data_IF_092808654784
#
_entry.id   IF_092808654784
#
_cell.length_a   1.000
_cell.length_b   1.000
_cell.length_c   1.000
_cell.angle_alpha   90.00
_cell.angle_beta   90.00
_cell.angle_gamma   90.00
#
_symmetry.space_group_name_H-M   'P 1'
#
loop_
_entity.id
_entity.type
_entity.pdbx_description
1 polymer ?
#
# COMPACT_ATOMS: atom_id res chain seq x y z
N UNK A 1 13.77 10.41 17.57
CA UNK A 1 14.14 9.37 16.60
C UNK A 1 15.91 9.89 16.44
N UNK A 2 16.49 8.64 16.94
CA UNK A 2 18.16 9.27 16.82
C UNK A 2 18.66 9.30 15.62
N UNK A 3 19.03 10.23 15.34
CA UNK A 3 19.99 10.12 14.00
C UNK A 3 21.30 9.61 14.06
N UNK A 4 21.64 7.79 13.44
CA UNK A 4 22.50 7.29 13.41
C UNK A 4 22.75 7.65 12.19
N UNK A 5 24.15 8.09 11.44
CA UNK A 5 24.48 8.33 10.06
C UNK A 5 24.57 6.50 9.62
N UNK A 6 23.89 5.40 10.15
CA UNK A 6 24.44 3.93 9.84
C UNK A 6 22.83 3.54 9.47
N UNK A 7 21.80 3.84 9.14
CA UNK A 7 20.05 4.18 8.88
C UNK A 7 20.26 3.10 7.53
N UNK A 8 21.07 3.17 6.37
CA UNK A 8 20.92 2.62 5.53
C UNK A 8 21.91 1.36 5.01
N UNK A 9 22.61 0.85 6.18
CA UNK A 9 23.87 -0.17 6.10
C UNK A 9 22.63 -1.33 6.30
N UNK A 10 21.94 -1.57 6.81
CA UNK A 10 20.30 -3.08 7.29
C UNK A 10 19.94 -2.84 5.88
N UNK A 11 19.43 -1.99 5.18
CA UNK A 11 18.71 -2.49 4.18
C UNK A 11 19.37 -2.89 3.30
N UNK A 12 20.75 -2.09 2.24
CA UNK A 12 21.78 -2.54 1.74
C UNK A 12 21.95 -4.00 2.42
N UNK A 13 22.23 -4.58 3.16
CA UNK A 13 22.69 -5.75 3.46
C UNK A 13 21.60 -6.75 3.24
N UNK A 14 20.55 -6.55 3.67
CA UNK A 14 18.85 -7.29 3.48
C UNK A 14 18.97 -7.29 1.74
N UNK A 15 19.07 -6.16 1.35
CA UNK A 15 18.59 -6.35 -0.21
C UNK A 15 19.91 -6.68 -1.10
N UNK A 16 21.68 -7.23 -0.67
CA UNK A 16 22.35 -8.18 -0.73
C UNK A 16 22.19 -9.57 -0.91
N UNK A 17 21.58 -9.70 0.13
CA UNK A 17 20.96 -11.12 1.12
C UNK A 17 20.08 -11.42 -0.13
N UNK A 18 19.05 -10.90 -0.41
CA UNK A 18 17.78 -11.04 -1.33
C UNK A 18 18.08 -11.21 -2.59
N UNK A 19 18.96 -10.92 -3.18
CA UNK A 19 20.30 -10.79 -4.62
C UNK A 19 20.65 -11.79 -4.43
N UNK A 20 21.55 -12.69 -3.39
CA UNK A 20 22.12 -13.50 -3.10
C UNK A 20 20.92 -14.98 -3.33
N UNK A 21 20.21 -14.53 -2.77
CA UNK A 21 18.96 -15.83 -2.80
C UNK A 21 17.84 -15.99 -4.05
N UNK A 22 17.36 -14.74 -4.20
CA UNK A 22 16.29 -14.80 -5.29
C UNK A 22 17.21 -14.70 -6.87
N UNK A 23 17.57 -14.20 -6.79
CA UNK A 23 18.65 -14.05 -7.89
C UNK A 23 18.40 -12.65 -8.82
N UNK A 24 18.36 -12.96 -10.66
CA UNK A 24 18.00 -11.64 -10.87
C UNK A 24 16.70 -10.74 -11.59
N UNK A 25 16.48 -10.10 -11.54
CA UNK A 25 14.57 -9.62 -12.27
C UNK A 25 14.09 -9.58 -10.85
N UNK A 26 14.76 -8.75 -9.12
CA UNK A 26 13.60 -8.79 -8.10
C UNK A 26 13.36 -7.30 -8.12
N UNK A 27 12.25 -6.85 -8.03
CA UNK A 27 11.40 -5.81 -7.89
C UNK A 27 10.93 -5.51 -6.23
N UNK A 28 11.76 -4.13 -5.74
CA UNK A 28 11.48 -3.83 -4.16
C UNK A 28 10.62 -2.47 -4.05
N UNK A 29 9.86 -2.87 -3.40
CA UNK A 29 8.46 -2.04 -2.94
C UNK A 29 9.41 -1.11 -1.82
N UNK A 30 9.55 0.23 -1.70
CA UNK A 30 9.88 0.85 -0.46
C UNK A 30 9.54 2.29 -0.36
N UNK A 31 8.77 2.87 0.97
CA UNK A 31 8.21 4.39 0.75
C UNK A 31 9.60 5.31 0.22
N UNK A 32 10.45 5.19 0.86
CA UNK A 32 11.16 6.28 0.06
C UNK A 32 12.20 5.94 -0.71
N UNK A 33 12.32 4.51 -1.74
CA UNK A 33 13.05 4.24 -2.58
C UNK A 33 13.76 4.79 -3.68
N UNK A 34 12.99 6.28 -3.96
CA UNK A 34 13.70 7.12 -4.96
C UNK A 34 14.92 7.41 -4.37
N UNK A 35 14.99 7.97 -3.23
CA UNK A 35 16.34 8.07 -2.28
C UNK A 35 16.70 6.89 -1.70
N UNK A 36 16.46 5.84 -1.78
CA UNK A 36 17.25 4.81 -1.42
C UNK A 36 17.61 3.84 -3.14
N UNK A 37 17.26 3.92 -3.72
CA UNK A 37 17.79 3.96 -5.08
C UNK A 37 19.62 4.45 -5.33
N UNK A 38 19.19 5.98 -5.40
CA UNK A 38 20.33 6.44 -5.23
C UNK A 38 21.49 6.26 -4.40
N UNK A 39 20.72 5.70 -3.00
CA UNK A 39 21.82 5.22 -1.80
C UNK A 39 22.64 3.81 -2.39
N UNK A 40 21.81 2.97 -3.11
CA UNK A 40 22.25 1.67 -4.02
C UNK A 40 23.54 1.58 -4.38
N UNK A 41 23.19 3.05 -5.76
CA UNK A 41 23.84 3.41 -6.50
C UNK A 41 25.30 3.59 -6.21
N UNK A 42 25.27 4.45 -4.99
CA UNK A 42 26.39 5.02 -4.29
C UNK A 42 27.28 4.13 -3.31
N UNK A 43 26.35 2.98 -3.25
CA UNK A 43 27.10 2.11 -2.43
C UNK A 43 27.62 0.57 -2.80
N UNK A 44 28.69 -0.15 -2.31
CA UNK A 44 29.11 -1.57 -2.90
C UNK A 44 28.20 -2.57 -3.66
N UNK A 45 27.05 -2.21 -3.22
CA UNK A 45 25.96 -3.22 -3.80
C UNK A 45 25.73 -2.63 -5.41
N UNK A 46 25.87 -1.21 -6.31
CA UNK A 46 25.54 -0.84 -6.95
C UNK A 46 26.22 -1.71 -8.24
N UNK A 47 27.24 -2.64 -8.64
CA UNK A 47 27.75 -3.35 -9.70
C UNK A 47 26.60 -4.68 -9.81
N UNK A 48 26.14 -5.06 -8.40
CA UNK A 48 25.65 -6.38 -8.36
C UNK A 48 24.58 -5.86 -8.64
N UNK A 49 23.60 -5.23 -7.82
CA UNK A 49 21.82 -4.56 -8.28
C UNK A 49 22.16 -4.07 -9.80
N UNK A 50 22.86 -3.46 -10.46
CA UNK A 50 23.24 -2.96 -11.70
C UNK A 50 22.56 -5.10 -12.50
N UNK A 51 23.99 -5.40 -12.24
CA UNK A 51 24.25 -6.87 -13.05
C UNK A 51 22.82 -7.82 -12.75
N UNK A 52 21.94 -7.70 -11.48
CA UNK A 52 20.63 -8.50 -11.30
C UNK A 52 19.77 -7.46 -11.82
N UNK A 53 20.19 -6.64 -12.07
CA UNK A 53 18.44 -5.72 -13.18
C UNK A 53 17.76 -5.28 -11.88
N UNK A 54 18.30 -5.05 -10.58
CA UNK A 54 17.35 -4.75 -9.32
C UNK A 54 16.70 -3.98 -9.41
N UNK A 55 15.41 -4.10 -9.11
CA UNK A 55 14.01 -2.81 -9.86
C UNK A 55 14.16 -2.14 -8.46
N UNK A 56 14.05 -0.78 -8.36
CA UNK A 56 12.89 0.06 -6.93
C UNK A 56 11.58 0.36 -7.51
N UNK A 57 10.52 -0.16 -6.88
CA UNK A 57 9.37 -0.14 -7.34
C UNK A 57 8.49 1.34 -6.69
N UNK A 58 8.94 2.33 -7.05
CA UNK A 58 8.56 3.94 -6.42
C UNK A 58 8.03 4.69 -7.67
N UNK A 59 8.90 4.66 -8.71
CA UNK A 59 8.70 5.74 -10.23
C UNK A 59 7.97 4.91 -10.22
N UNK A 60 6.87 4.12 -10.01
CA UNK A 60 5.89 3.53 -11.03
C UNK A 60 4.80 2.95 -10.10
N UNK A 61 3.13 3.17 -10.24
CA UNK A 61 2.13 2.61 -9.63
C UNK A 61 2.70 1.00 -10.20
N UNK A 62 2.26 0.14 -8.94
CA UNK A 62 2.84 -1.49 -9.66
C UNK A 62 2.22 -2.06 -10.81
N UNK A 63 1.23 -1.19 -11.59
CA UNK A 63 0.44 -1.28 -12.96
C UNK A 63 1.59 -0.71 -14.29
N UNK A 64 3.06 -0.51 -13.98
CA UNK A 64 3.97 -0.07 -15.01
C UNK A 64 4.89 -1.17 -14.86
N UNK A 65 5.08 -2.58 -14.09
CA UNK A 65 6.04 -3.09 -13.96
C UNK A 65 5.34 -4.51 -14.21
N UNK A 66 5.42 -4.82 -15.75
CA UNK A 66 5.14 -6.23 -15.87
C UNK A 66 5.34 -7.43 -14.96
N UNK A 67 4.79 -8.06 -14.87
CA UNK A 67 4.99 -9.49 -13.90
C UNK A 67 5.17 -9.10 -12.14
N UNK A 68 5.37 -7.91 -11.74
CA UNK A 68 5.27 -7.66 -10.50
C UNK A 68 3.52 -8.04 -9.59
N UNK A 69 2.63 -8.65 -10.98
CA UNK A 69 1.34 -9.14 -10.76
C UNK A 69 0.38 -8.50 -9.57
N UNK A 70 -0.41 -8.71 -9.08
CA UNK A 70 -1.53 -8.23 -7.92
C UNK A 70 -1.07 -8.26 -6.32
N UNK A 71 0.94 -7.67 -6.28
CA UNK A 71 1.23 -7.71 -5.19
C UNK A 71 0.98 -6.30 -4.39
N UNK A 72 0.76 -6.51 -3.66
CA UNK A 72 0.71 -4.85 -2.53
C UNK A 72 1.99 -4.39 -2.28
N UNK A 73 2.79 -4.86 -2.30
CA UNK A 73 4.06 -4.97 -1.46
C UNK A 73 4.25 -4.37 0.33
N UNK A 74 2.82 -4.48 1.07
CA UNK A 74 2.54 -3.64 1.91
C UNK A 74 3.53 -5.23 3.03
N UNK A 75 3.97 -6.66 3.09
CA UNK A 75 4.77 -7.36 3.96
C UNK A 75 5.52 -7.06 5.08
N UNK A 76 6.43 -5.83 4.77
CA UNK A 76 7.09 -5.02 5.94
C UNK A 76 6.57 -4.59 6.37
N UNK A 77 5.93 -3.48 6.33
CA UNK A 77 4.62 -2.79 7.16
C UNK A 77 4.16 -3.49 8.22
N UNK A 78 3.76 -4.56 7.38
CA UNK A 78 2.53 -5.19 8.59
C UNK A 78 3.69 -5.89 9.54
N UNK A 79 4.39 -6.28 8.74
CA UNK A 79 5.86 -7.36 9.97
C UNK A 79 6.23 -5.77 10.93
N UNK A 80 6.75 -5.21 10.51
CA UNK A 80 7.13 -3.90 11.22
C UNK A 80 6.18 -3.39 12.59
N UNK A 81 4.78 -3.07 11.72
CA UNK A 81 3.76 -3.04 12.21
C UNK A 81 3.51 -3.65 13.99
N UNK A 82 3.65 -5.18 13.65
CA UNK A 82 3.60 -6.37 14.22
C UNK A 82 4.30 -6.30 15.48
N UNK A 83 5.70 -6.08 15.48
CA UNK A 83 6.81 -5.74 16.37
C UNK A 83 6.96 -4.63 17.40
N UNK A 84 5.60 -3.50 16.86
CA UNK A 84 6.47 -2.78 18.30
C UNK A 84 5.24 -3.45 19.07
N UNK A 85 4.84 -4.74 19.88
CA UNK A 85 4.22 -5.28 20.48
C UNK A 85 5.72 -5.66 21.84
N UNK A 86 6.66 -5.34 20.63
CA UNK A 86 7.63 -5.81 21.26
C UNK A 86 8.70 -4.86 22.73
N UNK A 87 7.79 -3.60 21.77
CA UNK A 87 8.67 -2.43 22.22
C UNK A 87 8.91 -2.13 23.78
N UNK A 88 7.35 -3.04 24.61
CA UNK A 88 7.58 -3.06 26.25
C UNK A 88 8.27 -3.50 27.10
N UNK A 89 8.38 -4.98 26.17
CA UNK A 89 9.19 -5.50 26.70
C UNK A 89 11.02 -5.47 26.50
N UNK A 90 11.11 -5.22 25.27
CA UNK A 90 12.58 -4.79 24.65
C UNK A 90 13.07 -3.12 25.28
N UNK A 91 12.13 -2.92 26.16
CA UNK A 91 12.97 -1.19 26.74
C UNK A 91 13.77 -0.90 27.72
N UNK A 92 13.93 -2.12 28.26
CA UNK A 92 14.25 -1.85 29.35
C UNK A 92 15.66 -3.18 29.99
N UNK A 93 15.32 -4.38 28.45
CA UNK A 93 15.92 -5.29 28.61
C UNK A 93 17.34 -5.02 28.57
N UNK A 94 18.22 -5.48 28.81
CA UNK A 94 19.94 -5.84 28.72
C UNK A 94 19.80 -5.97 26.96
N UNK A 95 21.09 -5.29 26.38
CA UNK A 95 21.51 -5.70 25.10
C UNK A 95 21.60 -7.16 24.30
N UNK A 96 21.62 -8.18 25.37
CA UNK A 96 21.57 -9.50 25.00
C UNK A 96 20.02 -10.41 24.97
N UNK A 97 19.30 -9.66 26.41
CA UNK A 97 18.04 -10.05 26.18
C UNK A 97 17.38 -9.25 25.02
N UNK A 98 17.50 -7.97 24.87
CA UNK A 98 16.69 -7.67 23.89
C UNK A 98 16.81 -8.19 22.45
N UNK A 99 18.16 -8.64 21.82
CA UNK A 99 18.31 -9.38 20.69
C UNK A 99 17.72 -11.16 20.89
N UNK A 100 17.91 -11.38 22.06
CA UNK A 100 17.29 -12.59 22.62
C UNK A 100 16.08 -12.41 21.98
N UNK A 101 14.75 -11.76 22.55
CA UNK A 101 13.76 -11.35 22.74
C UNK A 101 12.92 -11.05 21.25
N UNK A 102 13.66 -10.20 20.54
CA UNK A 102 13.39 -10.40 19.31
C UNK A 102 13.39 -11.43 18.17
N UNK A 103 14.95 -11.92 18.47
CA UNK A 103 15.37 -13.41 17.24
C UNK A 103 13.98 -14.22 17.60
N UNK A 104 13.77 -14.45 19.12
CA UNK A 104 12.58 -15.17 19.42
C UNK A 104 11.11 -14.82 18.85
N UNK A 105 10.88 -14.02 18.86
CA UNK A 105 9.55 -13.24 18.34
C UNK A 105 9.80 -13.21 17.07
N UNK A 106 10.84 -12.85 16.04
CA UNK A 106 10.82 -13.22 14.54
C UNK A 106 10.30 -14.73 14.03
N UNK A 107 11.18 -16.03 15.07
CA UNK A 107 11.18 -17.03 15.06
C UNK A 107 9.94 -17.71 14.88
N UNK A 108 9.27 -17.02 16.06
CA UNK A 108 7.70 -17.76 16.05
C UNK A 108 6.96 -16.83 15.83
N UNK A 109 6.93 -16.14 14.81
CA UNK A 109 6.01 -14.98 13.41
C UNK A 109 6.31 -15.73 12.24
N UNK A 110 7.94 -16.64 12.02
CA UNK A 110 7.87 -17.71 10.93
C UNK A 110 7.15 -18.93 11.33
N UNK A 111 7.36 -19.39 12.25
CA UNK A 111 6.71 -20.84 12.53
C UNK A 111 5.42 -20.71 12.47
N UNK A 112 4.73 -19.86 12.87
CA UNK A 112 3.45 -19.82 13.19
C UNK A 112 1.85 -19.17 12.72
N UNK A 113 2.81 -17.85 11.52
CA UNK A 113 2.50 -16.92 11.15
C UNK A 113 2.49 -16.84 9.73
N UNK A 114 3.97 -16.77 9.66
CA UNK A 114 4.27 -16.76 8.00
C UNK A 114 3.41 -17.72 7.24
N UNK A 115 4.07 -18.64 7.45
CA UNK A 115 3.72 -19.84 6.27
C UNK A 115 1.96 -19.84 6.04
N UNK A 116 1.06 -20.20 6.96
CA UNK A 116 -0.24 -19.73 6.46
C UNK A 116 -0.94 -18.56 6.09
N UNK A 117 0.20 -17.23 6.48
CA UNK A 117 -0.46 -15.93 5.71
C UNK A 117 -0.13 -16.28 4.42
N UNK A 118 1.18 -16.44 4.49
CA UNK A 118 1.58 -16.54 2.67
C UNK A 118 1.19 -17.64 2.08
N UNK A 119 0.33 -18.79 2.72
CA UNK A 119 -0.73 -19.73 2.21
C UNK A 119 -1.78 -19.55 1.36
N UNK A 120 -2.24 -18.16 2.35
CA UNK A 120 -3.96 -17.68 2.41
C UNK A 120 -3.40 -16.19 1.09
N UNK A 121 -2.41 -16.20 1.20
CA UNK A 121 -1.87 -15.14 0.08
C UNK A 121 -1.73 -15.25 -1.40
N UNK A 122 -1.12 -16.37 -1.59
CA UNK A 122 -0.93 -16.97 -2.74
C UNK A 122 -2.48 -17.64 -3.48
N UNK A 123 -3.49 -18.01 -2.17
CA UNK A 123 -4.41 -19.14 -3.07
C UNK A 123 -5.25 -17.66 -2.96
N UNK A 124 -5.33 -16.73 -2.78
CA UNK A 124 -6.56 -15.60 -2.67
C UNK A 124 -5.80 -14.85 -4.02
N UNK A 125 -4.54 -14.56 -3.94
CA UNK A 125 -4.15 -14.11 -5.24
C UNK A 125 -4.28 -14.60 -6.37
N UNK A 126 -4.25 -16.22 -6.84
CA UNK A 126 -4.67 -17.07 -7.75
C UNK A 126 -6.20 -16.92 -7.92
N UNK A 127 -6.79 -16.69 -6.87
CA UNK A 127 -8.43 -16.60 -7.35
C UNK A 127 -8.49 -14.80 -7.58
N UNK A 128 -7.75 -14.51 -7.66
CA UNK A 128 -8.27 -12.98 -8.11
C UNK A 128 -7.86 -13.07 -9.54
N UNK A 129 -6.75 -13.41 -10.09
CA UNK A 129 -5.80 -13.43 -10.88
C UNK A 129 -7.18 -14.18 -11.85
N UNK A 130 -7.60 -15.07 -11.74
CA UNK A 130 -8.56 -15.94 -12.29
C UNK A 130 -9.71 -15.44 -12.89
N UNK A 131 -10.39 -14.36 -11.39
CA UNK A 131 -11.44 -13.82 -11.50
C UNK A 131 -11.43 -12.40 -12.65
N UNK A 132 -10.15 -11.89 -12.69
CA UNK A 132 -9.57 -11.27 -13.63
C UNK A 132 -10.15 -11.51 -14.96
N UNK A 133 -9.30 -12.57 -15.27
CA UNK A 133 -9.07 -13.32 -16.51
C UNK A 133 -10.27 -13.83 -17.20
N UNK A 134 -11.72 -14.23 -16.29
CA UNK A 134 -12.84 -14.41 -16.33
C UNK A 134 -13.48 -13.51 -16.71
N UNK A 135 -13.44 -11.95 -16.51
CA UNK A 135 -13.43 -10.26 -16.65
C UNK A 135 -13.33 -10.01 -17.80
N UNK A 136 -12.43 -10.52 -18.74
CA UNK A 136 -11.81 -10.32 -19.88
C UNK A 136 -13.16 -10.06 -21.61
N UNK A 137 -13.82 -11.00 -21.55
CA UNK A 137 -15.11 -10.71 -22.30
C UNK A 137 -15.95 -9.72 -22.04
N UNK A 138 -16.15 -9.80 -21.27
CA UNK A 138 -16.94 -8.40 -20.35
C UNK A 138 -15.98 -6.73 -21.28
N UNK A 139 -14.68 -7.29 -20.30
CA UNK A 139 -14.10 -5.94 -20.94
C UNK A 139 -13.64 -5.98 -22.82
N UNK A 140 -13.55 -6.60 -23.28
CA UNK A 140 -13.77 -6.89 -25.09
C UNK A 140 -14.91 -6.32 -25.50
N UNK A 141 -16.33 -6.39 -24.91
CA UNK A 141 -17.26 -5.68 -25.17
C UNK A 141 -17.63 -4.73 -24.95
N UNK A 142 -17.27 -4.42 -23.75
CA UNK A 142 -16.99 -2.83 -23.36
C UNK A 142 -15.93 -1.85 -24.74
N UNK A 143 -15.10 -2.23 -25.09
CA UNK A 143 -13.71 -1.52 -25.71
C UNK A 143 -14.53 -1.38 -26.76
N UNK A 144 -15.43 -2.69 -27.31
CA UNK A 144 -15.94 -2.55 -28.75
C UNK A 144 -16.95 -1.59 -28.70
N UNK A 145 -18.07 -1.18 -27.85
CA UNK A 145 -18.80 -0.05 -27.29
C UNK A 145 -18.41 1.19 -27.59
N UNK A 146 -16.99 1.02 -26.71
CA UNK A 146 -16.79 2.52 -26.86
C UNK A 146 -15.45 2.72 -27.94
N UNK A 147 -15.28 2.05 -29.08
CA UNK A 147 -14.58 2.17 -30.19
C UNK A 147 -13.27 1.84 -29.53
N UNK A 148 -12.61 1.49 -28.53
CA UNK A 148 -11.32 1.56 -27.97
C UNK A 148 -10.86 0.43 -28.85
N UNK A 149 -9.14 0.90 -28.81
CA UNK A 149 -8.74 -1.09 -29.10
C UNK A 149 -7.56 -1.22 -27.54
N UNK A 150 -6.76 -2.19 -27.82
CA UNK A 150 -6.04 -2.36 -27.10
C UNK A 150 -4.79 -1.36 -27.29
N UNK A 151 -4.38 -1.34 -28.36
CA UNK A 151 -3.31 -0.38 -28.74
C UNK A 151 -3.44 1.00 -27.81
N UNK A 152 -4.65 1.55 -27.88
CA UNK A 152 -5.27 2.57 -27.35
C UNK A 152 -4.40 2.41 -25.50
N UNK A 153 -5.17 1.53 -24.90
CA UNK A 153 -4.90 1.17 -23.35
C UNK A 153 -3.01 1.14 -23.14
N UNK A 154 -2.70 0.43 -23.91
CA UNK A 154 -1.45 0.79 -23.83
C UNK A 154 -0.51 2.20 -24.05
N UNK A 155 -1.00 3.04 -25.39
CA UNK A 155 -0.48 4.23 -25.24
C UNK A 155 -0.97 5.14 -24.19
N UNK A 156 -2.25 5.07 -23.61
CA UNK A 156 -2.70 5.46 -22.44
C UNK A 156 -1.67 5.58 -21.75
N UNK A 157 -1.60 4.17 -21.19
CA UNK A 157 -0.71 4.07 -19.86
C UNK A 157 0.82 4.46 -20.05
N UNK A 158 1.28 4.42 -21.90
CA UNK A 158 2.52 5.11 -21.99
C UNK A 158 2.70 6.56 -21.76
N UNK A 159 1.45 7.45 -21.85
CA UNK A 159 1.05 8.94 -22.22
C UNK A 159 1.03 9.24 -20.57
N UNK A 160 0.60 8.31 -19.70
CA UNK A 160 0.13 8.66 -18.05
C UNK A 160 1.64 8.78 -17.52
N UNK A 161 2.34 7.29 -18.18
CA UNK A 161 3.62 7.59 -17.17
C UNK A 161 4.66 8.53 -17.97
N UNK A 162 4.59 8.54 -18.98
CA UNK A 162 5.43 10.07 -19.63
C UNK A 162 5.20 11.77 -19.06
N UNK A 163 3.57 11.67 -18.59
CA UNK A 163 3.08 12.82 -17.47
C UNK A 163 3.69 13.02 -16.55
N UNK A 164 3.49 11.82 -15.64
CA UNK A 164 4.13 11.83 -14.47
C UNK A 164 5.73 12.01 -13.95
N UNK A 165 6.38 11.12 -15.26
CA UNK A 165 7.83 11.40 -15.35
C UNK A 165 8.57 12.32 -14.98
N UNK A 166 7.26 13.50 -16.23
CA UNK A 166 7.49 14.99 -15.99
C UNK A 166 6.99 15.85 -14.55
N UNK A 167 5.93 15.49 -14.14
CA UNK A 167 5.42 16.29 -13.12
C UNK A 167 6.73 16.01 -11.74
N UNK A 168 7.28 17.44 -11.76
CA UNK A 168 7.88 17.76 -9.81
C UNK A 168 7.13 17.54 -9.26
N UNK A 169 6.17 18.41 -9.62
CA UNK A 169 5.24 18.98 -8.88
C UNK A 169 3.36 19.01 -9.00
N UNK A 170 2.79 18.21 -8.16
CA UNK A 170 1.61 18.76 -8.78
C UNK A 170 1.30 20.23 -9.31
N UNK A 171 0.10 20.07 -10.14
CA UNK A 171 -0.30 21.49 -10.96
C UNK A 171 -1.00 22.52 -10.10
N UNK A 172 -0.69 23.60 -9.28
CA UNK A 172 -1.08 24.24 -8.29
C UNK A 172 -2.57 24.44 -8.58
N UNK A 173 -3.48 24.81 -9.79
CA UNK A 173 -4.38 25.06 -10.11
C UNK A 173 -5.42 23.51 -10.02
N UNK A 174 -4.65 22.42 -10.54
CA UNK A 174 -5.72 21.33 -10.34
C UNK A 174 -5.76 20.97 -9.01
N UNK A 175 -5.10 20.56 -8.08
CA UNK A 175 -4.68 20.66 -6.68
C UNK A 175 -5.67 21.54 -5.98
N UNK A 176 -5.91 22.89 -6.41
CA UNK A 176 -7.13 23.51 -5.62
C UNK A 176 -8.31 23.13 -5.90
N UNK A 177 -8.23 22.77 -7.58
CA UNK A 177 -9.84 22.82 -7.92
C UNK A 177 -10.29 21.06 -7.31
N UNK A 178 -9.12 20.41 -6.83
CA UNK A 178 -9.47 19.14 -6.34
C UNK A 178 -9.54 19.24 -5.13
N UNK A 179 -8.94 20.11 -4.50
CA UNK A 179 -9.32 20.70 -2.69
C UNK A 179 -10.35 21.06 -2.63
N UNK A 180 -11.45 22.10 -3.27
CA UNK A 180 -12.62 22.59 -3.34
C UNK A 180 -13.33 21.56 -4.09
N UNK A 181 -13.53 20.78 -4.63
CA UNK A 181 -14.26 19.83 -4.71
C UNK A 181 -14.30 18.76 -3.48
N UNK A 182 -13.26 18.46 -2.83
CA UNK A 182 -13.13 17.45 -1.48
C UNK A 182 -13.86 17.99 -0.51
N UNK A 183 -13.88 19.37 -0.63
CA UNK A 183 -14.39 20.32 0.13
C UNK A 183 -15.85 20.41 0.25
N UNK A 184 -16.19 20.53 -0.60
CA UNK A 184 -17.74 20.23 -1.33
C UNK A 184 -18.59 18.78 -1.12
N UNK A 185 -17.54 17.54 -1.49
CA UNK A 185 -17.90 16.57 -1.26
C UNK A 185 -18.12 16.11 0.44
N UNK A 186 -16.95 16.84 1.50
CA UNK A 186 -17.29 16.91 3.14
C UNK A 186 -18.29 17.58 3.50
N UNK A 187 -18.40 18.79 2.82
CA UNK A 187 -19.91 19.89 3.14
C UNK A 187 -21.10 18.62 2.94
N UNK A 188 -21.35 18.02 1.81
CA UNK A 188 -22.20 17.86 0.95
C UNK A 188 -22.73 16.19 2.06
N UNK A 189 -21.89 15.86 2.26
CA UNK A 189 -21.77 14.32 3.47
C UNK A 189 -22.43 14.91 5.01
N UNK A 190 -21.72 15.52 5.10
CA UNK A 190 -21.98 16.89 6.90
C UNK A 190 -22.87 16.60 6.73
N UNK A 191 -23.91 17.06 5.81
CA UNK A 191 -25.20 17.90 5.77
C UNK A 191 -25.94 16.85 6.03
N UNK A 192 -26.11 15.85 5.01
CA UNK A 192 -27.23 14.44 4.74
C UNK A 192 -26.69 14.03 5.95
N UNK A 193 -25.54 14.22 6.94
CA UNK A 193 -25.02 13.39 8.41
C UNK A 193 -25.91 14.12 9.29
N UNK A 194 -25.87 15.95 9.58
CA UNK A 194 -27.01 16.22 10.31
C UNK A 194 -28.37 16.36 10.15
N UNK A 195 -28.96 16.62 8.96
CA UNK A 195 -30.28 16.27 8.29
C UNK A 195 -30.80 15.06 9.05
N UNK A 196 -29.72 14.05 8.98
CA UNK A 196 -30.28 12.33 9.15
C UNK A 196 -30.14 12.59 11.03
N UNK A 197 -29.20 13.37 11.50
CA UNK A 197 -29.17 13.69 13.05
C UNK A 197 -30.50 14.64 13.89
N UNK A 198 -30.86 15.50 12.62
CA UNK A 198 -31.95 15.99 13.08
C UNK A 198 -33.35 15.22 13.35
N UNK A 199 -33.35 15.20 12.17
CA UNK A 199 -34.59 13.54 11.60
C UNK A 199 -34.80 12.58 13.07
N UNK A 200 -33.80 12.05 13.15
CA UNK A 200 -33.93 11.29 14.05
C UNK A 200 -33.74 12.24 16.21
N UNK A 201 -33.97 13.02 15.83
CA UNK A 201 -33.84 13.88 17.39
C UNK A 201 -35.15 14.14 17.37
N UNK A 202 -35.94 14.86 16.02
CA UNK A 202 -37.35 14.75 15.82
C UNK A 202 -38.59 13.68 16.29
N UNK A 203 -37.67 13.00 15.95
CA UNK A 203 -38.27 11.62 15.99
C UNK A 203 -38.46 10.77 17.60
N UNK A 204 -37.53 10.82 17.96
CA UNK A 204 -37.40 10.56 19.53
C UNK A 204 -37.87 11.43 20.17
N UNK A 205 -38.01 13.26 20.00
CA UNK A 205 -38.67 13.75 20.92
C UNK A 205 -40.63 13.53 20.79
N UNK A 206 -40.53 13.54 19.40
CA UNK A 206 -42.22 12.83 18.83
C UNK A 206 -42.56 11.87 20.25
N UNK A 207 -41.73 10.64 19.60
CA UNK A 207 -41.88 9.48 20.85
C UNK A 207 -41.93 10.03 22.50
N UNK A 208 -41.53 11.00 22.89
CA UNK A 208 -41.42 11.09 24.09
C UNK A 208 -42.63 11.98 24.81
N UNK A 209 -43.33 13.08 23.79
CA UNK A 209 -44.52 13.45 23.92
C UNK A 209 -45.59 13.11 23.59
N UNK A 210 -45.76 11.32 23.37
CA UNK A 210 -47.05 10.78 23.04
C UNK A 210 -47.81 11.07 24.46
N UNK A 211 -49.07 11.94 25.17
CA UNK A 211 -49.82 11.85 26.33
C UNK A 211 -50.19 10.35 26.37
N UNK A 212 -50.57 9.89 27.56
CA UNK A 212 -50.90 8.92 27.56
C UNK A 212 -52.54 8.80 27.37
N UNK A 213 -53.30 7.75 26.89
CA UNK A 213 -54.66 7.93 27.16
C UNK A 213 -55.25 8.07 28.49
N UNK A 214 -55.87 8.92 28.75
CA UNK A 214 -56.72 9.27 30.03
C UNK A 214 -57.77 7.75 30.14
N UNK A 215 -57.63 6.96 30.65
CA UNK A 215 -57.99 6.28 31.32
C UNK A 215 -59.64 6.77 31.53
N UNK A 216 -60.95 5.95 31.37
CA UNK A 216 -62.04 6.37 31.81
C UNK A 216 -62.64 6.18 33.12
#
# INVERSE_FOLDING_TARGET
MVRSGELTKYPLAIENALLDTFGPNIGLGYDVGCGHETTIKCSPLAAKAKALNLTMLLKYLAMYVNGLGIEDLEGCEWLFSKSNGLARSVRYSSMFHRKQTIRTYLAHLDTFETYPNLSTFLVNNYKQAVEIINGEPALKLAMAKAGVTEEVLKNHLADEKAYLDRLSKEPEGETDQINYYQKLVNLFDRRSADDSRNSKCTNDFNSTNATPPLSP
#
